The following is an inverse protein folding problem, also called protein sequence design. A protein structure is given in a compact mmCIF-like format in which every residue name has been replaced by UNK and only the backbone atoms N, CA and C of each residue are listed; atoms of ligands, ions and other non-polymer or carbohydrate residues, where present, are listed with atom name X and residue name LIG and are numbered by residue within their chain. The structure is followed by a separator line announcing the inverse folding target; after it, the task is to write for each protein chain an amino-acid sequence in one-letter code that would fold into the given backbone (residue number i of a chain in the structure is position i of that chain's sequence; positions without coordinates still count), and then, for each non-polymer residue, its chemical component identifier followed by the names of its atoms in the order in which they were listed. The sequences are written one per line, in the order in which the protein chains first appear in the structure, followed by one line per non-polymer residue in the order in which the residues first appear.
data_IF_572185757002
#
_entry.id   IF_572185757002
#
_cell.length_a   1.000
_cell.length_b   1.000
_cell.length_c   1.000
_cell.angle_alpha   90.00
_cell.angle_beta   90.00
_cell.angle_gamma   90.00
#
_symmetry.space_group_name_H-M   'P 1'
#
loop_
_entity.id
_entity.type
_entity.pdbx_description
1 polymer ?
#
# COMPACT_ATOMS: atom_id res chain seq x y z
N UNK A 1 29.27 -13.10 -24.69
CA UNK A 1 29.17 -12.63 -23.81
C UNK A 1 29.44 -13.88 -22.26
N UNK A 2 29.85 -13.45 -21.44
CA UNK A 2 30.28 -14.12 -20.30
C UNK A 2 28.59 -14.38 -19.55
N UNK A 3 28.13 -15.35 -18.93
CA UNK A 3 26.79 -15.25 -18.58
C UNK A 3 27.15 -15.80 -17.07
N UNK A 4 27.07 -15.52 -16.21
CA UNK A 4 27.12 -15.61 -14.51
C UNK A 4 26.28 -16.96 -14.49
N UNK A 5 26.74 -17.89 -13.46
CA UNK A 5 26.37 -19.30 -13.27
C UNK A 5 25.10 -18.73 -12.28
N UNK A 6 24.33 -19.73 -11.78
CA UNK A 6 22.84 -19.65 -11.08
C UNK A 6 23.81 -19.54 -9.74
N UNK A 7 24.70 -20.64 -9.36
CA UNK A 7 25.43 -20.41 -7.91
C UNK A 7 26.27 -19.22 -7.80
N UNK A 8 27.11 -18.34 -8.72
CA UNK A 8 27.56 -17.01 -8.77
C UNK A 8 26.60 -15.83 -8.26
N UNK A 9 25.12 -15.84 -8.85
CA UNK A 9 23.86 -15.13 -8.69
C UNK A 9 23.47 -15.43 -7.49
N UNK A 10 23.37 -16.38 -6.51
CA UNK A 10 23.19 -16.67 -5.19
C UNK A 10 24.32 -16.10 -4.62
N UNK A 11 25.31 -16.33 -5.00
CA UNK A 11 26.53 -15.53 -4.15
C UNK A 11 26.12 -14.11 -4.07
N UNK A 12 25.96 -13.61 -5.50
CA UNK A 12 25.63 -12.01 -5.48
C UNK A 12 24.32 -11.48 -3.91
N UNK A 13 23.14 -12.16 -4.29
CA UNK A 13 22.41 -12.27 -3.56
C UNK A 13 22.63 -12.20 -1.84
N UNK A 14 23.45 -13.53 -1.56
CA UNK A 14 24.05 -13.55 -0.34
C UNK A 14 25.13 -12.16 0.12
N UNK A 15 25.65 -11.56 -0.55
CA UNK A 15 26.02 -10.49 -0.19
C UNK A 15 25.58 -9.31 0.34
N UNK A 16 24.44 -9.10 -0.85
CA UNK A 16 23.50 -8.18 -0.38
C UNK A 16 22.52 -8.08 0.68
N UNK A 17 22.61 -9.42 1.38
CA UNK A 17 21.73 -9.67 2.65
C UNK A 17 23.18 -9.55 3.91
N UNK A 18 24.08 -9.96 3.25
CA UNK A 18 25.22 -9.78 4.32
C UNK A 18 25.51 -8.12 5.01
N UNK A 19 25.18 -7.16 3.49
CA UNK A 19 25.36 -5.54 3.97
C UNK A 19 24.03 -5.39 4.34
N UNK A 20 23.36 -6.34 5.11
CA UNK A 20 21.90 -5.44 5.56
C UNK A 20 20.83 -4.82 4.46
N UNK A 21 20.78 -5.83 3.16
CA UNK A 21 19.68 -4.70 2.24
C UNK A 21 18.63 -5.91 2.10
N UNK A 22 17.81 -5.50 2.93
CA UNK A 22 16.54 -6.27 3.44
C UNK A 22 15.46 -6.46 2.09
N UNK A 23 15.21 -5.58 1.53
CA UNK A 23 14.37 -5.96 0.27
C UNK A 23 14.73 -6.44 -0.74
N UNK A 24 14.12 -7.21 -1.63
CA UNK A 24 14.66 -8.40 -2.94
C UNK A 24 14.61 -7.64 -3.75
N UNK A 25 13.72 -6.47 -3.65
CA UNK A 25 13.30 -5.62 -5.45
C UNK A 25 14.41 -4.70 -5.51
N UNK A 26 14.99 -4.47 -4.38
CA UNK A 26 16.73 -3.57 -3.91
C UNK A 26 17.60 -4.91 -4.47
N UNK A 27 17.75 -5.95 -4.14
CA UNK A 27 18.67 -6.41 -4.01
C UNK A 27 18.44 -6.91 -5.70
N UNK A 28 17.60 -7.47 -6.59
CA UNK A 28 17.31 -8.00 -7.82
C UNK A 28 18.36 -6.83 -8.50
N UNK A 29 17.86 -5.71 -8.50
CA UNK A 29 18.58 -4.26 -9.24
C UNK A 29 19.92 -4.54 -9.06
N UNK A 30 20.35 -4.55 -7.47
CA UNK A 30 22.18 -4.63 -7.24
C UNK A 30 22.86 -5.86 -7.47
N UNK A 31 22.10 -6.73 -7.62
CA UNK A 31 22.44 -7.90 -8.74
C UNK A 31 22.68 -8.26 -9.56
N UNK A 32 21.88 -7.38 -10.58
CA UNK A 32 22.13 -7.08 -11.69
C UNK A 32 22.76 -6.09 -12.06
N UNK A 33 23.12 -4.83 -11.55
CA UNK A 33 24.49 -4.34 -11.44
C UNK A 33 25.52 -4.76 -11.41
N UNK A 34 25.87 -5.65 -10.24
CA UNK A 34 27.12 -6.49 -9.59
C UNK A 34 27.26 -7.61 -11.12
N UNK A 35 26.43 -8.50 -11.73
CA UNK A 35 26.42 -9.09 -12.49
C UNK A 35 26.83 -8.59 -13.97
N UNK A 36 26.32 -7.58 -14.23
CA UNK A 36 26.57 -6.79 -15.59
C UNK A 36 28.23 -6.33 -15.57
N UNK A 37 28.50 -5.94 -14.09
CA UNK A 37 30.18 -5.60 -13.76
C UNK A 37 31.14 -6.45 -14.02
N UNK A 38 30.83 -7.38 -13.43
CA UNK A 38 31.66 -8.77 -13.20
C UNK A 38 31.55 -9.50 -14.96
N UNK A 39 30.75 -9.67 -15.91
CA UNK A 39 30.20 -10.19 -16.99
C UNK A 39 31.05 -9.38 -17.96
N UNK A 40 31.27 -7.75 -17.81
CA UNK A 40 32.44 -7.05 -18.49
C UNK A 40 33.63 -7.44 -18.18
N UNK A 41 33.79 -8.28 -17.23
CA UNK A 41 35.23 -8.43 -17.48
C UNK A 41 35.22 -10.39 -17.03
N UNK A 42 35.28 -10.88 -18.35
CA UNK A 42 35.26 -12.33 -18.01
C UNK A 42 36.66 -12.81 -18.31
N UNK A 43 37.74 -12.24 -18.30
CA UNK A 43 39.06 -12.79 -18.30
C UNK A 43 39.57 -13.00 -16.13
N UNK A 44 38.86 -12.40 -15.73
CA UNK A 44 39.03 -12.04 -13.89
C UNK A 44 38.13 -13.36 -13.81
N UNK A 45 38.77 -13.84 -12.56
CA UNK A 45 38.21 -15.26 -11.55
C UNK A 45 37.22 -14.06 -11.01
N UNK A 46 36.16 -14.54 -10.59
CA UNK A 46 34.69 -14.43 -10.19
C UNK A 46 34.78 -13.43 -9.57
N UNK A 47 35.56 -14.39 -8.22
CA UNK A 47 35.64 -13.56 -6.66
C UNK A 47 36.80 -11.69 -6.62
N UNK A 48 37.07 -12.00 -7.83
CA UNK A 48 38.41 -10.64 -8.26
C UNK A 48 37.69 -9.91 -8.73
N UNK A 49 36.89 -10.42 -10.12
CA UNK A 49 35.99 -9.27 -10.24
C UNK A 49 34.73 -8.48 -9.37
N UNK A 50 34.36 -9.65 -8.50
CA UNK A 50 33.38 -8.87 -7.27
C UNK A 50 34.13 -8.38 -6.36
N UNK A 51 35.42 -8.50 -6.15
CA UNK A 51 36.05 -7.78 -5.02
C UNK A 51 36.29 -6.35 -5.73
N UNK A 52 36.77 -6.21 -7.18
CA UNK A 52 36.62 -4.41 -8.15
C UNK A 52 35.39 -4.38 -7.74
N UNK A 53 34.52 -4.71 -8.68
CA UNK A 53 33.35 -4.20 -8.76
C UNK A 53 32.83 -3.63 -7.18
N UNK A 54 32.65 -4.19 -6.28
CA UNK A 54 32.31 -3.82 -4.75
C UNK A 54 33.51 -2.83 -4.67
N UNK A 55 34.31 -2.63 -4.38
CA UNK A 55 35.45 -1.29 -4.73
C UNK A 55 35.23 -0.37 -5.18
N UNK A 56 34.35 -0.73 -6.53
CA UNK A 56 34.36 0.14 -7.63
C UNK A 56 33.22 1.70 -7.50
N UNK A 57 32.33 0.86 -6.04
CA UNK A 57 31.32 1.69 -5.11
C UNK A 57 32.21 2.82 -4.59
N UNK A 58 33.39 3.00 -4.49
CA UNK A 58 33.59 3.88 -3.50
C UNK A 58 33.98 4.39 -2.12
N UNK A 59 34.45 4.98 -1.49
CA UNK A 59 34.69 4.92 0.15
C UNK A 59 33.41 5.66 1.07
N UNK A 60 32.48 6.41 0.01
CA UNK A 60 31.10 6.73 0.41
C UNK A 60 30.63 5.05 0.57
N UNK A 61 30.76 3.62 0.25
CA UNK A 61 30.71 2.68 0.42
C UNK A 61 29.28 2.22 -0.25
N UNK A 62 28.95 0.88 -0.40
CA UNK A 62 27.57 0.28 -0.57
C UNK A 62 26.53 0.68 -0.28
N UNK A 63 26.40 1.43 1.19
CA UNK A 63 25.48 2.01 2.13
C UNK A 63 24.63 3.30 1.37
N UNK A 64 25.79 4.12 0.84
CA UNK A 64 25.27 5.12 -0.01
C UNK A 64 24.59 5.32 -1.02
N UNK A 65 24.96 4.27 -2.34
CA UNK A 65 24.25 3.36 -3.17
C UNK A 65 23.18 3.15 -2.89
N UNK A 66 22.96 2.03 -2.04
CA UNK A 66 21.57 1.53 -1.33
C UNK A 66 20.55 2.22 -0.74
N UNK A 67 21.06 3.69 -0.21
CA UNK A 67 20.19 4.56 0.48
C UNK A 67 19.85 5.38 -0.98
N UNK A 68 20.69 5.26 -1.74
CA UNK A 68 20.16 6.74 -3.16
C UNK A 68 19.09 5.44 -4.17
N UNK A 69 19.41 4.19 -4.35
CA UNK A 69 18.54 3.65 -5.17
C UNK A 69 17.09 3.06 -4.38
N UNK A 70 17.30 2.98 -3.09
CA UNK A 70 15.64 3.21 -2.00
C UNK A 70 14.92 3.79 -2.22
N UNK A 71 15.74 5.34 -2.16
CA UNK A 71 15.18 6.29 -2.38
C UNK A 71 14.42 7.11 -3.73
N UNK A 72 15.14 6.12 -4.65
CA UNK A 72 14.77 6.33 -6.18
C UNK A 72 13.23 5.39 -6.41
N UNK A 73 13.61 4.25 -5.84
CA UNK A 73 12.70 2.90 -5.98
C UNK A 73 11.15 3.63 -5.15
N UNK A 74 11.35 3.62 -3.78
CA UNK A 74 10.37 4.46 -3.50
C UNK A 74 9.72 5.68 -4.30
N UNK A 75 10.50 6.86 -4.25
CA UNK A 75 9.79 7.56 -5.48
C UNK A 75 8.74 7.39 -6.58
N UNK A 76 9.65 6.29 -7.25
CA UNK A 76 8.79 5.57 -8.24
C UNK A 76 7.44 4.58 -8.45
N UNK A 77 7.87 3.87 -7.29
CA UNK A 77 6.56 3.01 -6.53
C UNK A 77 5.45 4.17 -6.28
N UNK A 78 5.98 5.46 -5.23
CA UNK A 78 4.57 6.36 -4.76
C UNK A 78 3.96 7.00 -5.97
N UNK A 79 4.93 7.22 -7.07
CA UNK A 79 3.88 8.03 -8.21
C UNK A 79 3.38 6.46 -8.65
N UNK A 80 3.85 5.53 -9.02
CA UNK A 80 2.91 4.28 -9.26
C UNK A 80 1.50 4.18 -8.72
N UNK A 81 1.67 3.77 -7.37
CA UNK A 81 0.74 3.76 -6.06
C UNK A 81 -0.27 4.95 -6.21
N UNK A 82 0.35 6.03 -6.45
CA UNK A 82 -0.60 7.41 -7.09
C UNK A 82 -1.75 7.57 -8.12
N UNK A 83 -0.36 7.21 -9.41
CA UNK A 83 -1.58 6.94 -10.33
C UNK A 83 -2.16 5.57 -10.52
N UNK A 84 -2.40 4.66 -10.15
CA UNK A 84 -3.46 3.81 -10.12
C UNK A 84 -4.74 4.26 -8.50
N UNK A 85 -3.67 4.82 -8.08
CA UNK A 85 -4.94 5.47 -6.76
C UNK A 85 -6.06 6.37 -7.26
N UNK A 86 -5.49 7.64 -8.26
CA UNK A 86 -6.41 8.38 -8.76
C UNK A 86 -6.99 7.93 -10.00
N UNK A 87 -6.50 6.93 -11.31
CA UNK A 87 -7.57 6.14 -12.14
C UNK A 87 -8.46 5.30 -11.50
N UNK A 88 -8.63 4.96 -10.18
CA UNK A 88 -9.87 4.48 -9.62
C UNK A 88 -10.99 5.16 -9.82
N UNK A 89 -10.63 6.59 -9.78
CA UNK A 89 -11.96 8.01 -9.62
C UNK A 89 -12.16 8.32 -11.07
N UNK A 90 -13.22 7.37 -12.00
CA UNK A 90 -13.31 7.46 -12.76
C UNK A 90 -14.83 8.43 -12.32
N UNK A 91 -15.18 8.78 -13.77
CA UNK A 91 -16.72 9.59 -13.72
C UNK A 91 -17.74 9.33 -13.21
N UNK A 92 -17.95 8.17 -13.76
CA UNK A 92 -19.24 7.35 -13.22
C UNK A 92 -19.12 7.03 -11.65
N UNK A 93 -17.86 6.54 -10.75
CA UNK A 93 -17.79 6.56 -9.46
C UNK A 93 -17.95 7.67 -8.75
N UNK A 94 -17.04 8.69 -9.48
CA UNK A 94 -17.15 10.06 -8.94
C UNK A 94 -18.51 10.85 -8.64
N UNK A 95 -19.42 10.53 -10.07
CA UNK A 95 -20.67 11.06 -9.79
C UNK A 95 -21.70 10.33 -8.66
N UNK A 96 -21.53 8.70 -8.84
CA UNK A 96 -22.27 7.87 -7.70
C UNK A 96 -21.86 8.68 -6.44
N UNK A 97 -20.74 8.85 -5.89
CA UNK A 97 -19.98 9.19 -4.93
C UNK A 97 -20.70 10.56 -4.52
N UNK A 98 -20.77 11.54 -5.68
CA UNK A 98 -22.09 13.19 -5.19
C UNK A 98 -23.11 12.84 -5.05
N UNK A 99 -23.78 11.65 -5.56
CA UNK A 99 -24.93 11.48 -5.69
C UNK A 99 -25.79 10.86 -4.08
N UNK A 100 -24.39 9.72 -3.47
CA UNK A 100 -24.66 9.40 -2.22
C UNK A 100 -24.23 10.22 -1.23
N UNK A 101 -23.75 11.78 -1.36
CA UNK A 101 -23.31 12.44 -0.38
C UNK A 101 -24.38 13.18 -0.82
N UNK A 102 -25.35 13.88 -1.69
CA UNK A 102 -26.62 14.37 -1.53
C UNK A 102 -27.68 13.43 -1.06
N UNK A 103 -27.72 12.03 -1.03
CA UNK A 103 -28.91 11.55 -0.46
C UNK A 103 -28.54 11.75 0.83
N UNK A 104 -27.29 11.47 2.05
CA UNK A 104 -27.26 11.44 2.89
C UNK A 104 -27.38 12.99 3.54
N UNK A 105 -27.34 14.06 2.87
CA UNK A 105 -27.63 15.46 3.07
C UNK A 105 -28.76 15.84 3.18
N UNK A 106 -29.51 15.09 2.35
CA UNK A 106 -31.33 15.49 1.72
C UNK A 106 -31.98 14.57 3.13
N UNK A 107 -31.44 13.15 3.18
CA UNK A 107 -32.31 12.81 4.23
C UNK A 107 -32.74 13.11 5.32
N UNK A 108 -32.18 13.68 6.02
CA UNK A 108 -33.03 14.61 7.37
C UNK A 108 -34.13 15.76 7.00
N UNK A 109 -34.72 16.02 6.15
CA UNK A 109 -35.03 16.65 6.24
C UNK A 109 -36.95 16.08 5.93
N UNK A 110 -36.43 14.68 6.08
CA UNK A 110 -37.72 13.88 5.96
C UNK A 110 -37.87 12.72 6.92
N UNK A 111 -36.63 12.31 7.82
CA UNK A 111 -36.96 12.14 9.03
C UNK A 111 -36.50 12.57 10.53
N UNK A 112 -37.70 11.67 11.42
CA UNK A 112 -36.97 12.39 12.55
C UNK A 112 -35.97 12.06 13.40
N UNK A 113 -34.69 12.60 14.53
CA UNK A 113 -33.78 12.31 15.03
C UNK A 113 -33.87 10.94 15.01
N UNK A 114 -34.32 10.14 15.68
CA UNK A 114 -34.74 9.09 16.07
C UNK A 114 -33.95 7.87 15.32
N UNK A 115 -35.10 8.40 14.31
CA UNK A 115 -34.74 7.10 12.86
C UNK A 115 -32.93 7.55 12.52
N UNK A 116 -32.66 8.91 12.18
CA UNK A 116 -31.64 9.14 11.80
C UNK A 116 -30.14 8.07 12.44
N UNK A 117 -30.29 8.91 13.66
CA UNK A 117 -29.59 7.79 15.05
C UNK A 117 -29.47 6.24 14.54
N UNK A 118 -30.39 5.55 14.68
CA UNK A 118 -30.44 4.27 14.16
C UNK A 118 -29.76 3.99 12.99
N UNK A 119 -30.15 5.11 11.58
CA UNK A 119 -29.68 4.54 10.66
C UNK A 119 -28.03 4.59 10.44
N UNK A 120 -27.23 5.72 11.30
CA UNK A 120 -26.08 6.15 11.38
C UNK A 120 -25.41 4.89 12.24
N UNK A 121 -26.14 4.68 13.72
CA UNK A 121 -25.72 2.94 13.59
C UNK A 121 -25.58 1.71 12.97
N UNK A 122 -26.37 1.76 12.44
CA UNK A 122 -26.57 0.69 11.27
C UNK A 122 -25.73 0.64 10.15
N UNK A 123 -25.30 2.07 9.53
CA UNK A 123 -23.87 2.49 8.67
C UNK A 123 -23.09 1.65 9.64
N UNK A 124 -22.53 2.34 10.33
CA UNK A 124 -21.25 2.23 11.00
C UNK A 124 -20.96 0.86 10.91
N UNK A 125 -22.30 -0.12 11.53
CA UNK A 125 -21.78 -1.75 11.68
C UNK A 125 -21.28 -1.97 10.63
N UNK A 126 -22.31 -2.20 9.75
CA UNK A 126 -22.04 -2.41 8.03
C UNK A 126 -20.90 -2.03 7.51
N UNK A 127 -20.25 -0.86 7.31
CA UNK A 127 -18.72 -0.43 7.32
C UNK A 127 -17.83 -1.18 7.89
N UNK A 128 -18.00 -1.17 9.44
CA UNK A 128 -16.70 -2.14 10.12
C UNK A 128 -17.20 -3.95 9.64
N UNK A 129 -18.29 -4.15 9.34
CA UNK A 129 -18.08 -5.93 8.69
C UNK A 129 -18.16 -5.89 7.17
N UNK A 130 -18.46 -4.85 6.45
CA UNK A 130 -17.82 -4.60 4.83
C UNK A 130 -16.20 -4.15 5.25
N UNK A 131 -16.25 -4.20 6.09
CA UNK A 131 -14.00 -4.00 6.15
C UNK A 131 -13.29 -4.57 6.71
N UNK A 132 -14.16 -5.78 7.58
CA UNK A 132 -13.49 -6.76 7.91
C UNK A 132 -13.55 -8.06 6.80
N UNK A 133 -14.85 -7.95 5.59
CA UNK A 133 -14.81 -8.56 4.35
C UNK A 133 -13.82 -8.30 3.46
N UNK A 134 -13.36 -6.88 3.20
CA UNK A 134 -12.35 -6.74 2.31
C UNK A 134 -10.83 -6.54 2.76
N UNK A 135 -10.97 -6.61 4.24
CA UNK A 135 -9.20 -7.48 4.60
C UNK A 135 -9.12 -9.04 4.35
N UNK A 136 -10.58 -9.43 4.94
CA UNK A 136 -10.25 -10.77 4.30
C UNK A 136 -9.90 -11.61 3.18
N UNK A 137 -10.83 -10.59 2.09
CA UNK A 137 -10.55 -10.36 0.29
C UNK A 137 -9.06 -10.33 0.17
N UNK A 138 -8.78 -9.28 0.62
CA UNK A 138 -7.64 -8.81 -0.01
C UNK A 138 -6.50 -9.87 0.81
N UNK A 139 -6.36 -10.68 2.16
CA UNK A 139 -5.40 -11.23 2.71
C UNK A 139 -5.13 -12.78 1.68
N UNK A 140 -6.40 -12.91 0.99
CA UNK A 140 -6.88 -14.42 -0.06
C UNK A 140 -6.02 -13.81 -1.39
N UNK A 141 -6.22 -12.77 -2.07
CA UNK A 141 -5.67 -12.33 -3.03
C UNK A 141 -4.17 -11.76 -2.81
N UNK A 142 -4.28 -11.21 -1.96
CA UNK A 142 -2.53 -10.56 -1.99
C UNK A 142 -1.57 -11.70 -1.08
N UNK A 143 -1.05 -12.29 -1.82
CA UNK A 143 -0.08 -13.03 -0.72
C UNK A 143 1.06 -12.43 -0.26
N UNK A 144 1.64 -12.78 0.82
CA UNK A 144 2.46 -12.34 1.48
C UNK A 144 3.62 -12.65 0.90
N UNK A 145 4.71 -11.89 0.41
CA UNK A 145 5.67 -12.52 -0.05
C UNK A 145 6.71 -12.78 0.47
N UNK A 146 7.86 -14.24 0.43
CA UNK A 146 8.47 -14.42 1.37
C UNK A 146 9.62 -14.03 1.65
N UNK A 147 10.30 -13.09 0.35
CA UNK A 147 11.42 -12.22 0.53
C UNK A 147 10.47 -10.51 0.66
N UNK A 148 11.02 -9.77 1.21
CA UNK A 148 10.04 -8.66 1.57
C UNK A 148 10.75 -7.16 0.61
N UNK A 149 9.02 -7.01 -0.08
CA UNK A 149 9.72 -6.34 -1.20
C UNK A 149 9.04 -4.46 -0.57
N UNK A 150 10.38 -3.69 -1.34
CA UNK A 150 9.57 -2.57 -0.79
C UNK A 150 8.20 -1.75 -1.59
N UNK A 151 7.99 -1.78 -2.51
CA UNK A 151 6.68 -1.81 -3.08
C UNK A 151 5.44 -2.09 -2.10
N UNK A 152 5.33 -3.41 -1.80
CA UNK A 152 4.31 -3.69 -1.22
C UNK A 152 3.99 -3.22 -0.05
N UNK A 153 4.94 -2.85 0.94
CA UNK A 153 5.74 -2.29 2.52
C UNK A 153 5.18 -0.89 2.38
N UNK A 154 5.39 -0.46 1.63
CA UNK A 154 5.19 1.14 1.51
C UNK A 154 4.03 1.54 1.77
N UNK A 155 2.84 0.39 1.70
CA UNK A 155 1.21 0.99 1.62
C UNK A 155 0.76 -0.48 2.62
N UNK A 156 0.82 -0.67 3.98
CA UNK A 156 0.56 -1.18 4.75
C UNK A 156 -1.29 -1.40 4.87
N UNK A 157 -1.99 -2.82 5.22
CA UNK A 157 -3.46 -2.28 5.43
C UNK A 157 -4.15 -1.74 6.48
N UNK A 158 -3.23 -1.58 7.80
CA UNK A 158 -3.17 -1.49 8.73
C UNK A 158 -3.76 0.24 9.06
N UNK A 159 -2.77 0.88 8.27
CA UNK A 159 -2.68 2.24 8.35
C UNK A 159 -4.44 3.02 7.85
N UNK A 160 -5.01 2.40 6.84
CA UNK A 160 -6.40 2.94 6.81
C UNK A 160 -7.55 2.13 7.96
N UNK A 161 -7.26 0.89 8.14
CA UNK A 161 -8.49 0.25 9.17
C UNK A 161 -8.39 0.97 10.50
N UNK A 162 -6.83 1.26 11.46
CA UNK A 162 -6.88 2.35 12.02
C UNK A 162 -7.54 3.48 12.22
N UNK A 163 -7.47 4.01 11.52
CA UNK A 163 -8.13 5.57 11.17
C UNK A 163 -9.82 5.30 11.00
N UNK A 164 -10.31 4.27 10.24
CA UNK A 164 -11.56 3.82 10.01
C UNK A 164 -12.38 3.39 11.50
N UNK A 165 -11.22 2.50 11.90
CA UNK A 165 -11.95 2.24 13.60
C UNK A 165 -12.34 3.46 14.90
N UNK A 166 -10.96 4.59 14.52
CA UNK A 166 -11.11 5.67 15.49
C UNK A 166 -12.59 6.91 14.77
N UNK A 167 -12.55 6.50 13.74
CA UNK A 167 -13.93 7.22 13.54
C UNK A 167 -15.11 6.26 14.07
N UNK A 168 -15.55 5.11 13.49
CA UNK A 168 -16.49 3.98 13.88
C UNK A 168 -16.80 4.65 15.43
N UNK A 169 -15.35 4.50 16.44
CA UNK A 169 -15.44 4.76 18.02
C UNK A 169 -16.34 6.15 18.13
N UNK A 170 -15.57 7.00 17.39
CA UNK A 170 -16.59 8.44 17.79
C UNK A 170 -17.49 8.64 17.63
N UNK A 171 -18.86 7.59 16.83
CA UNK A 171 -19.65 7.80 16.48
C UNK A 171 -20.40 7.31 17.28
N UNK A 172 -20.23 6.16 18.11
CA UNK A 172 -20.86 5.67 19.98
C UNK A 172 -20.54 6.65 20.41
N UNK A 173 -19.43 7.25 20.78
CA UNK A 173 -19.04 8.43 21.96
C UNK A 173 -19.91 9.84 21.33
N UNK A 174 -20.29 9.62 20.05
CA UNK A 174 -21.09 11.29 19.56
C UNK A 174 -22.38 11.11 20.04
N UNK A 175 -23.09 9.72 19.97
CA UNK A 175 -24.31 8.85 20.67
C UNK A 175 -24.62 9.10 22.01
N UNK A 176 -23.65 9.66 22.75
CA UNK A 176 -23.59 10.35 24.46
C UNK A 176 -23.38 11.51 24.15
N UNK A 177 -22.81 12.77 23.32
CA UNK A 177 -23.32 14.02 22.87
C UNK A 177 -24.33 14.38 22.28
N UNK A 178 -24.93 13.24 22.07
CA UNK A 178 -26.46 13.58 21.40
C UNK A 178 -27.65 13.88 22.07
N UNK A 179 -27.62 13.89 23.45
CA UNK A 179 -28.58 14.49 24.32
C UNK A 179 -28.24 15.34 24.61
N UNK A 180 -27.91 16.44 23.56
CA UNK A 180 -28.42 18.14 23.52
C UNK A 180 -28.81 18.84 22.22
N UNK A 181 -28.61 19.83 22.85
CA UNK A 181 -29.66 20.40 21.51
C UNK A 181 -29.58 20.34 20.29
N UNK A 182 -30.93 20.55 19.93
CA UNK A 182 -30.92 19.42 18.32
C UNK A 182 -30.66 20.12 17.08
N UNK A 183 -29.45 21.22 16.95
CA UNK A 183 -28.69 21.76 15.99
C UNK A 183 -27.66 20.88 16.00
N UNK A 184 -26.88 20.72 17.00
CA UNK A 184 -25.78 20.26 17.20
C UNK A 184 -25.99 18.86 16.44
N UNK A 185 -26.95 18.09 17.01
CA UNK A 185 -27.28 16.67 16.77
C UNK A 185 -27.48 16.01 15.13
N UNK A 186 -28.10 17.57 14.67
CA UNK A 186 -27.97 17.45 12.94
C UNK A 186 -26.88 17.90 12.23
N UNK A 187 -25.87 18.44 12.95
CA UNK A 187 -24.99 18.82 11.96
C UNK A 187 -23.67 17.61 12.78
N UNK A 188 -23.44 16.97 13.28
CA UNK A 188 -22.85 15.66 14.13
C UNK A 188 -22.97 14.77 12.78
N UNK A 189 -24.99 14.77 12.64
CA UNK A 189 -25.11 13.53 11.71
C UNK A 189 -24.56 13.40 9.97
N UNK A 190 -24.69 14.90 9.75
CA UNK A 190 -24.38 15.12 8.53
C UNK A 190 -22.82 14.44 8.27
N UNK A 191 -21.84 15.01 9.45
CA UNK A 191 -20.45 15.22 9.71
C UNK A 191 -20.47 13.16 9.47
N UNK A 192 -20.67 12.92 9.56
CA UNK A 192 -20.63 11.39 10.08
C UNK A 192 -20.47 10.83 8.84
N UNK A 193 -21.92 10.96 7.96
CA UNK A 193 -22.62 10.56 6.63
C UNK A 193 -21.42 10.95 5.99
N UNK A 194 -21.25 12.38 5.63
CA UNK A 194 -20.53 12.44 4.42
C UNK A 194 -19.12 11.56 4.83
N UNK A 195 -18.24 11.60 5.89
CA UNK A 195 -17.12 11.11 5.94
C UNK A 195 -16.95 9.43 5.80
N UNK A 196 -18.22 8.54 6.03
CA UNK A 196 -18.67 7.40 5.71
C UNK A 196 -18.23 7.27 4.63
N UNK A 197 -19.22 8.03 3.29
CA UNK A 197 -19.22 8.20 2.19
C UNK A 197 -17.75 8.42 1.85
N UNK A 198 -16.95 9.26 2.09
CA UNK A 198 -15.63 9.58 1.42
C UNK A 198 -15.26 8.19 2.25
N UNK A 199 -15.12 8.16 3.14
CA UNK A 199 -14.24 6.76 3.89
C UNK A 199 -14.26 5.24 2.89
N UNK A 200 -15.81 5.22 2.50
CA UNK A 200 -15.82 4.10 1.70
C UNK A 200 -15.60 4.09 0.23
N UNK A 201 -15.33 5.32 -0.11
CA UNK A 201 -15.01 5.67 -1.55
C UNK A 201 -12.94 5.51 -1.38
N UNK A 202 -12.67 5.80 -0.39
CA UNK A 202 -10.70 5.81 -0.30
C UNK A 202 -10.76 4.36 0.04
N UNK A 203 -11.06 3.60 0.72
CA UNK A 203 -11.44 2.52 1.11
C UNK A 203 -10.92 1.52 0.08
N UNK A 204 -12.02 1.90 -0.87
CA UNK A 204 -12.65 0.61 -1.97
C UNK A 204 -11.48 1.47 -2.99
N UNK A 205 -11.00 2.66 -3.06
CA UNK A 205 -9.66 2.43 -4.15
C UNK A 205 -8.71 2.42 -3.28
N UNK A 206 -8.23 2.05 -2.42
CA UNK A 206 -6.92 1.83 -1.73
C UNK A 206 -7.02 0.12 -2.07
N UNK A 207 -8.31 -0.53 -1.99
CA UNK A 207 -7.99 -2.21 -2.13
C UNK A 207 -7.83 -2.46 -3.65
N UNK A 208 -8.35 -1.51 -4.29
CA UNK A 208 -8.53 -1.88 -5.72
C UNK A 208 -6.87 -1.61 -6.28
N UNK A 209 -6.13 -0.30 -6.07
CA UNK A 209 -4.97 -0.12 -5.88
C UNK A 209 -3.92 -1.40 -5.75
N UNK A 210 -4.28 -1.59 -4.29
CA UNK A 210 -3.29 -2.74 -3.92
C UNK A 210 -3.70 -4.27 -4.66
N UNK A 211 -4.76 -4.44 -5.17
CA UNK A 211 -4.84 -5.70 -5.83
C UNK A 211 -4.11 -5.73 -6.79
N UNK A 212 -4.01 -4.42 -7.97
CA UNK A 212 -3.29 -4.08 -8.91
C UNK A 212 -1.75 -4.19 -8.74
N UNK A 213 -0.97 -3.79 -7.69
CA UNK A 213 -0.08 -3.81 -6.86
C UNK A 213 0.79 -4.75 -6.64
N UNK A 214 -0.42 -5.53 -6.05
CA UNK A 214 0.28 -7.13 -5.95
C UNK A 214 0.35 -7.77 -7.02
N UNK A 215 -0.56 -7.60 -8.26
CA UNK A 215 -0.35 -7.99 -9.08
C UNK A 215 0.67 -7.89 -10.10
N UNK A 216 0.99 -7.18 -10.10
CA UNK A 216 2.14 -6.28 -10.27
C UNK A 216 3.50 -6.86 -9.97
N UNK A 217 3.49 -6.87 -8.91
CA UNK A 217 4.77 -7.72 -7.76
C UNK A 217 4.91 -8.78 -7.79
N UNK A 218 3.96 -9.79 -7.52
CA UNK A 218 3.97 -11.02 -8.50
C UNK A 218 4.74 -11.15 -10.21
N UNK A 219 4.12 -10.59 -11.09
CA UNK A 219 4.59 -10.93 -12.66
C UNK A 219 5.92 -10.08 -12.36
N UNK A 220 6.66 -8.98 -12.10
CA UNK A 220 7.81 -8.30 -12.01
C UNK A 220 9.29 -9.06 -10.80
N UNK A 221 8.11 -9.52 -10.32
CA UNK A 221 9.53 -10.17 -8.83
C UNK A 221 8.79 -11.43 -8.75
N UNK A 222 8.65 -12.59 -9.27
CA UNK A 222 8.38 -13.95 -9.36
C UNK A 222 8.82 -14.65 -8.11
N UNK A 223 10.71 -14.18 -8.40
CA UNK A 223 11.34 -15.17 -6.91
C UNK A 223 11.23 -14.70 -5.12
N UNK A 224 10.44 -13.55 -5.41
CA UNK A 224 9.30 -13.22 -4.21
C UNK A 224 8.76 -14.02 -3.64
N UNK A 225 7.70 -14.51 -4.56
CA UNK A 225 6.82 -15.28 -3.99
C UNK A 225 7.12 -17.12 -3.92
N UNK A 226 7.45 -16.86 -4.40
CA UNK A 226 8.41 -18.89 -4.84
C UNK A 226 9.32 -19.34 -4.03
N UNK A 227 9.68 -20.31 -3.55
CA UNK A 227 10.81 -21.03 -2.85
C UNK A 227 12.01 -20.42 -3.67
#
# INVERSE_FOLDING_TARGET
MMTLTTAQIDRLFDLCREKGIDYYDIQVELVDHLAAAIEARPAVPFETALSEATKGFGYRGFGTMVKTRRKQLTAQYRRMFWSMFVAYFNWPKVMLTLLLLTVFYVLPFYLPLIVLKHVNAAAAIYLIAFELFIWWKQKRQCPAPRRPLLMLKLYPVSFTSAIMLNLYLNVFKGFRWLDGDGSFTLLTYRFFCIAYVLMLAIMLAFYDTKAKLSSLAIEKYPGAFTV
#
